data_IF_179716845232
#
_entry.id   IF_179716845232
#
_cell.length_a   1.000
_cell.length_b   1.000
_cell.length_c   1.000
_cell.angle_alpha   90.00
_cell.angle_beta   90.00
_cell.angle_gamma   90.00
#
_symmetry.space_group_name_H-M   'P 1'
#
loop_
_entity.id
_entity.type
_entity.pdbx_description
1 polymer ?
#
# COMPACT_ATOMS: atom_id res chain seq x y z
N UNK A 1 7.12 15.37 -14.45
CA UNK A 1 8.42 16.09 -13.76
C UNK A 1 7.81 17.22 -13.13
N UNK A 2 7.62 17.85 -11.59
CA UNK A 2 7.52 19.13 -11.53
C UNK A 2 8.95 20.08 -11.28
N UNK A 3 8.81 21.26 -12.68
CA UNK A 3 10.06 22.04 -13.00
C UNK A 3 10.25 22.69 -11.21
N UNK A 4 9.39 22.71 -10.20
CA UNK A 4 9.77 23.31 -8.98
C UNK A 4 10.32 22.36 -7.76
N UNK A 5 10.98 21.33 -8.18
CA UNK A 5 11.42 20.38 -6.90
C UNK A 5 12.57 20.02 -7.61
N UNK A 6 13.51 21.04 -8.49
CA UNK A 6 14.72 20.47 -9.19
C UNK A 6 15.66 21.35 -8.38
N UNK A 7 15.62 21.50 -7.32
CA UNK A 7 16.51 22.07 -6.17
C UNK A 7 16.18 21.53 -4.74
N UNK A 8 16.97 21.19 -3.58
CA UNK A 8 16.47 20.68 -2.74
C UNK A 8 15.89 22.59 -1.52
N UNK A 9 15.99 23.26 -2.44
CA UNK A 9 15.85 24.81 -1.99
C UNK A 9 14.22 24.79 -1.78
N UNK A 10 14.15 24.75 -3.49
CA UNK A 10 12.75 24.60 -4.35
C UNK A 10 11.92 23.48 -3.25
N UNK A 11 12.02 22.77 -3.14
CA UNK A 11 11.92 21.54 -2.89
C UNK A 11 11.75 21.78 -1.20
N UNK A 12 12.25 22.20 -0.22
CA UNK A 12 12.04 22.50 1.03
C UNK A 12 10.78 23.83 0.74
N UNK A 13 10.47 24.54 0.34
CA UNK A 13 9.69 26.01 0.40
C UNK A 13 8.23 24.78 -0.18
N UNK A 14 8.12 24.16 -1.25
CA UNK A 14 7.42 23.77 -1.66
C UNK A 14 6.66 22.80 -0.49
N UNK A 15 7.29 21.97 0.00
CA UNK A 15 6.79 20.89 1.26
C UNK A 15 6.90 21.40 2.71
N UNK A 16 7.49 22.73 2.87
CA UNK A 16 7.23 23.42 4.41
C UNK A 16 7.88 22.77 5.35
N UNK A 17 8.88 22.37 4.93
CA UNK A 17 9.87 21.29 5.38
C UNK A 17 11.31 22.51 5.75
N UNK A 18 12.07 22.45 6.80
CA UNK A 18 13.31 23.23 7.26
C UNK A 18 14.43 22.62 5.78
N UNK A 19 15.40 22.97 5.27
CA UNK A 19 16.26 22.72 4.00
C UNK A 19 17.80 21.74 5.02
N UNK A 20 17.92 21.81 5.88
CA UNK A 20 18.60 21.04 6.55
C UNK A 20 17.66 19.45 7.08
N UNK A 21 16.38 19.96 7.28
CA UNK A 21 15.66 18.55 7.52
C UNK A 21 15.60 17.64 6.85
N UNK A 22 15.07 18.46 5.45
CA UNK A 22 14.74 17.62 4.38
C UNK A 22 16.37 16.93 3.92
N UNK A 23 17.47 17.81 4.12
CA UNK A 23 18.42 17.10 3.42
C UNK A 23 18.81 15.73 4.72
N UNK A 24 18.47 15.53 5.43
CA UNK A 24 18.57 14.69 7.09
C UNK A 24 17.84 13.10 6.32
N UNK A 25 16.21 13.89 5.73
CA UNK A 25 15.27 12.58 5.89
C UNK A 25 15.89 12.10 4.49
N UNK A 26 16.80 12.62 3.35
CA UNK A 26 16.76 12.91 1.92
C UNK A 26 18.22 11.30 2.36
N UNK A 27 19.41 11.90 3.28
CA UNK A 27 19.84 11.53 3.82
C UNK A 27 19.86 9.95 4.57
N UNK A 28 18.58 9.73 4.51
CA UNK A 28 18.41 8.28 5.79
C UNK A 28 18.44 8.62 7.20
N UNK A 29 18.72 10.20 7.85
CA UNK A 29 19.27 9.72 9.02
C UNK A 29 18.27 10.34 10.19
N UNK A 30 17.36 10.59 9.72
CA UNK A 30 15.86 10.93 10.41
C UNK A 30 14.98 10.35 9.56
N UNK A 31 13.79 9.55 10.66
CA UNK A 31 12.83 9.52 9.80
C UNK A 31 11.68 10.61 10.06
N UNK A 32 11.07 10.54 8.53
CA UNK A 32 10.03 12.19 8.36
C UNK A 32 9.18 11.72 9.44
N UNK A 33 8.22 12.79 9.13
CA UNK A 33 6.82 13.07 10.51
C UNK A 33 5.66 12.69 9.38
N UNK A 34 4.65 11.82 9.54
CA UNK A 34 3.25 11.44 9.03
C UNK A 34 3.04 12.19 7.96
N UNK A 35 3.23 13.46 8.48
CA UNK A 35 2.52 14.73 7.85
C UNK A 35 3.74 14.86 6.41
N UNK A 36 4.97 15.01 6.73
CA UNK A 36 5.94 15.64 6.12
C UNK A 36 5.74 14.32 4.67
N UNK A 37 5.86 13.05 5.02
CA UNK A 37 5.76 11.98 4.22
C UNK A 37 4.46 12.25 3.17
N UNK A 38 3.26 12.52 3.64
CA UNK A 38 2.33 12.93 3.07
C UNK A 38 2.40 13.61 2.09
N UNK A 39 3.02 15.23 2.49
CA UNK A 39 3.24 15.96 1.55
C UNK A 39 4.13 15.85 0.17
N UNK A 40 4.92 15.22 0.93
CA UNK A 40 6.34 14.75 -0.09
C UNK A 40 5.96 13.32 -0.85
N UNK A 41 4.25 12.99 -0.71
CA UNK A 41 3.62 12.12 -1.47
C UNK A 41 3.15 12.72 -2.51
N UNK A 42 2.55 13.69 -1.96
CA UNK A 42 1.68 14.43 -3.47
C UNK A 42 2.63 15.81 -4.24
N UNK A 43 3.93 16.16 -3.47
CA UNK A 43 4.12 16.92 -3.93
C UNK A 43 5.59 16.04 -5.05
N UNK A 44 5.51 14.73 -5.02
CA UNK A 44 6.92 14.58 -5.81
C UNK A 44 5.90 13.11 -6.98
N UNK A 45 4.53 13.13 -6.47
CA UNK A 45 3.22 12.24 -6.96
C UNK A 45 3.91 11.16 -6.96
N UNK A 46 4.24 10.46 -5.88
CA UNK A 46 4.41 9.50 -5.77
C UNK A 46 3.72 8.41 -3.90
N UNK A 47 2.50 8.09 -4.46
CA UNK A 47 2.00 7.84 -3.51
C UNK A 47 1.75 6.19 -3.05
N UNK A 48 3.02 5.52 -3.54
CA UNK A 48 3.68 4.36 -2.76
C UNK A 48 4.39 4.55 -1.79
N UNK A 49 4.62 6.12 -1.29
CA UNK A 49 5.26 6.53 -0.27
C UNK A 49 4.70 6.57 1.14
N UNK A 50 3.48 6.56 0.96
CA UNK A 50 2.80 6.60 1.99
C UNK A 50 2.56 5.17 2.30
N UNK A 51 2.43 4.36 2.05
CA UNK A 51 2.33 3.07 2.01
C UNK A 51 3.66 2.39 2.43
N UNK A 52 4.69 2.73 1.81
CA UNK A 52 6.16 2.37 2.33
C UNK A 52 6.63 2.53 3.99
N UNK A 53 6.39 4.30 3.96
CA UNK A 53 6.23 5.11 5.40
C UNK A 53 5.44 4.33 6.35
N UNK A 54 4.20 3.97 6.11
CA UNK A 54 3.35 2.86 7.06
C UNK A 54 3.84 1.69 7.64
N UNK A 55 4.10 0.95 6.42
CA UNK A 55 4.89 -0.32 6.52
C UNK A 55 6.34 -0.63 6.92
N UNK A 56 7.28 0.52 7.01
CA UNK A 56 8.92 0.53 6.83
C UNK A 56 9.07 0.76 8.42
N UNK A 57 8.30 2.21 8.21
CA UNK A 57 9.01 3.35 9.23
C UNK A 57 8.00 3.74 10.88
N UNK A 58 6.87 3.35 10.43
CA UNK A 58 5.84 3.86 11.41
C UNK A 58 5.92 3.06 12.37
N UNK A 59 6.06 2.76 13.65
CA UNK A 59 5.53 1.62 14.40
C UNK A 59 3.81 1.35 14.48
N UNK A 60 3.03 1.43 14.50
CA UNK A 60 1.77 1.21 14.54
C UNK A 60 1.30 0.63 12.53
N UNK A 61 1.94 1.29 11.88
CA UNK A 61 1.79 0.50 10.27
C UNK A 61 2.72 -0.47 10.01
N UNK A 62 3.59 -0.81 10.78
CA UNK A 62 4.54 -2.39 10.47
C UNK A 62 3.69 -3.26 11.15
N UNK A 63 2.70 -3.33 12.30
CA UNK A 63 2.07 -4.29 12.55
C UNK A 63 0.78 -4.45 11.81
N UNK A 64 0.52 -3.48 11.45
CA UNK A 64 -1.09 -3.42 10.90
C UNK A 64 -1.69 -3.19 9.29
N UNK A 65 0.07 -2.41 8.29
CA UNK A 65 0.09 -2.44 7.31
C UNK A 65 1.32 -3.57 6.19
N UNK A 66 0.05 -3.97 5.06
CA UNK A 66 1.66 -4.81 4.74
C UNK A 66 2.01 -3.86 3.79
N UNK A 67 3.28 -4.03 3.56
CA UNK A 67 3.80 -3.70 1.68
C UNK A 67 3.24 -3.75 0.86
N UNK A 68 2.67 -3.14 0.10
CA UNK A 68 2.10 -3.09 -1.51
C UNK A 68 3.28 -2.63 -2.52
N UNK A 69 2.77 -3.11 -4.38
CA UNK A 69 3.78 -2.79 -5.09
C UNK A 69 2.95 -2.06 -6.42
N UNK A 70 3.36 -1.21 -6.63
CA UNK A 70 3.02 -0.97 -8.29
C UNK A 70 3.47 -1.67 -9.63
N UNK A 71 3.14 -2.90 -9.28
CA UNK A 71 3.96 -3.63 -10.45
C UNK A 71 3.57 -3.07 -12.21
N UNK A 72 3.69 -3.74 -13.13
CA UNK A 72 2.49 -4.16 -14.13
C UNK A 72 1.21 -4.08 -14.09
N UNK A 73 0.39 -3.57 -15.29
CA UNK A 73 -1.08 -4.08 -14.59
C UNK A 73 -1.01 -5.22 -15.33
N UNK A 74 -0.90 -6.44 -16.22
CA UNK A 74 -1.19 -7.11 -16.27
C UNK A 74 -0.71 -8.27 -15.27
N UNK A 75 0.60 -8.14 -14.29
CA UNK A 75 0.88 -8.88 -13.57
C UNK A 75 -0.41 -8.81 -12.58
N UNK A 76 -0.80 -7.38 -11.77
CA UNK A 76 -1.58 -7.62 -11.00
C UNK A 76 -2.85 -7.71 -11.20
N UNK A 77 -3.18 -7.60 -12.36
CA UNK A 77 -4.40 -8.52 -12.73
C UNK A 77 -4.74 -9.95 -12.07
N UNK A 78 -3.27 -10.33 -13.06
CA UNK A 78 -3.16 -12.24 -12.80
C UNK A 78 -3.39 -12.38 -11.36
N UNK A 79 -2.63 -11.48 -10.87
CA UNK A 79 -2.12 -11.77 -9.26
C UNK A 79 -4.10 -12.15 -8.66
N UNK A 80 -4.28 -10.37 -8.53
CA UNK A 80 -5.84 -10.72 -8.43
C UNK A 80 -6.88 -11.45 -8.78
N UNK A 81 -6.69 -11.83 -9.78
CA UNK A 81 -7.93 -13.24 -10.71
C UNK A 81 -7.56 -14.61 -9.95
N UNK A 82 -6.04 -14.92 -10.16
CA UNK A 82 -5.56 -15.90 -8.76
C UNK A 82 -5.92 -16.39 -7.56
N UNK A 83 -6.43 -14.79 -6.65
CA UNK A 83 -6.93 -14.64 -5.57
C UNK A 83 -8.11 -14.75 -5.51
N UNK A 84 -9.01 -13.99 -6.41
CA UNK A 84 -10.43 -14.25 -6.89
C UNK A 84 -11.01 -15.74 -6.96
N UNK A 85 -10.02 -16.42 -7.67
CA UNK A 85 -10.62 -17.62 -7.53
C UNK A 85 -11.05 -18.94 -6.45
N UNK A 86 -10.09 -18.32 -6.09
CA UNK A 86 -10.34 -19.08 -4.21
C UNK A 86 -11.56 -18.40 -2.99
N UNK A 87 -11.97 -17.50 -3.66
CA UNK A 87 -12.98 -16.77 -2.65
C UNK A 87 -14.19 -17.75 -2.50
N UNK A 88 -14.10 -18.40 -3.55
CA UNK A 88 -15.33 -20.23 -3.18
C UNK A 88 -15.00 -20.73 -2.05
N UNK A 89 -13.88 -21.28 -2.19
CA UNK A 89 -13.51 -22.10 -1.51
C UNK A 89 -13.22 -21.21 0.22
N UNK A 90 -12.35 -20.73 0.11
CA UNK A 90 -13.12 -19.63 1.02
C UNK A 90 -14.21 -19.33 1.42
N UNK A 91 -14.70 -18.79 0.91
CA UNK A 91 -16.18 -19.03 1.88
C UNK A 91 -17.24 -20.02 2.51
N UNK A 92 -16.55 -21.37 1.89
CA UNK A 92 -17.34 -22.82 2.31
C UNK A 92 -16.29 -22.74 3.56
N UNK A 93 -15.20 -22.56 3.47
CA UNK A 93 -14.36 -23.44 4.82
C UNK A 93 -14.54 -22.17 5.99
N UNK A 94 -14.86 -20.55 5.62
CA UNK A 94 -15.37 -20.05 6.31
C UNK A 94 -16.48 -20.60 7.33
N UNK A 95 -17.73 -20.78 6.17
CA UNK A 95 -18.84 -21.06 6.64
C UNK A 95 -18.78 -22.43 7.08
N UNK A 96 -18.40 -23.54 7.24
CA UNK A 96 -17.58 -24.87 7.91
C UNK A 96 -17.20 -24.07 9.42
N UNK A 97 -16.16 -23.58 9.33
CA UNK A 97 -15.74 -23.24 10.65
C UNK A 97 -16.26 -22.74 11.71
N UNK A 98 -17.48 -21.80 10.95
CA UNK A 98 -17.81 -20.66 11.80
C UNK A 98 -19.64 -21.57 12.12
N UNK A 99 -20.14 -22.70 11.63
CA UNK A 99 -21.15 -23.06 12.25
C UNK A 99 -21.60 -22.98 12.74
N UNK A 100 -21.07 -22.92 14.42
CA UNK A 100 -21.30 -23.39 15.89
C UNK A 100 -21.16 -21.89 16.58
N UNK A 101 -20.31 -21.18 15.73
CA UNK A 101 -20.00 -19.64 16.08
C UNK A 101 -18.70 -19.96 16.66
N UNK A 102 -18.05 -20.80 17.63
CA UNK A 102 -17.34 -21.04 17.81
C UNK A 102 -15.85 -21.28 17.13
N UNK A 103 -14.52 -20.90 16.89
CA UNK A 103 -12.88 -21.81 16.23
C UNK A 103 -12.76 -22.26 17.36
N UNK A 104 -12.50 -23.82 17.25
CA UNK A 104 -12.14 -24.60 17.98
C UNK A 104 -10.54 -25.08 17.94
N UNK A 105 -9.77 -25.56 18.75
CA UNK A 105 -8.76 -25.68 18.92
C UNK A 105 -7.69 -26.91 17.76
N UNK A 106 -9.17 -27.62 17.06
CA UNK A 106 -8.67 -28.27 16.01
C UNK A 106 -8.82 -27.62 14.27
N UNK A 107 -9.55 -26.63 14.33
CA UNK A 107 -10.06 -25.54 13.34
C UNK A 107 -9.61 -24.33 13.48
N UNK A 108 -7.93 -23.84 14.27
CA UNK A 108 -7.64 -22.86 14.41
C UNK A 108 -6.82 -22.69 12.97
N UNK A 109 -5.87 -23.67 12.25
CA UNK A 109 -5.22 -23.97 11.84
C UNK A 109 -5.55 -23.83 9.84
N UNK A 110 -6.90 -24.31 9.83
CA UNK A 110 -7.63 -23.59 8.91
C UNK A 110 -8.17 -22.79 8.82
N UNK A 111 -8.50 -21.83 10.11
CA UNK A 111 -8.74 -20.47 10.02
C UNK A 111 -7.89 -19.37 9.93
N UNK A 112 -6.44 -20.03 10.40
CA UNK A 112 -5.36 -18.98 9.68
C UNK A 112 -4.93 -18.97 8.32
N UNK A 113 -5.59 -20.33 7.62
CA UNK A 113 -4.77 -20.25 6.43
C UNK A 113 -5.96 -19.62 5.49
N UNK A 114 -7.61 -19.63 6.04
CA UNK A 114 -7.85 -18.54 5.19
C UNK A 114 -7.71 -17.23 5.45
N UNK A 115 -7.29 -16.85 6.61
CA UNK A 115 -6.42 -15.12 6.98
C UNK A 115 -5.78 -14.92 6.09
N UNK A 116 -4.62 -15.44 5.89
CA UNK A 116 -3.80 -15.72 5.16
C UNK A 116 -3.78 -15.24 3.35
N UNK A 117 -5.20 -16.14 3.23
CA UNK A 117 -5.57 -16.28 1.49
C UNK A 117 -6.26 -14.48 1.62
N UNK A 118 -7.07 -14.31 2.96
CA UNK A 118 -7.94 -13.20 2.79
C UNK A 118 -6.59 -11.97 2.43
N UNK A 119 -5.88 -11.82 3.22
CA UNK A 119 -4.02 -11.35 3.86
C UNK A 119 -4.00 -10.73 2.43
N UNK A 120 -3.32 -11.84 1.14
CA UNK A 120 -2.85 -11.80 0.04
C UNK A 120 -4.09 -10.89 -0.65
N UNK A 121 -5.63 -11.27 -0.38
CA UNK A 121 -5.98 -10.67 -1.55
C UNK A 121 -6.55 -9.10 -1.30
N UNK A 122 -6.10 -9.25 -0.19
CA UNK A 122 -5.64 -7.45 0.44
C UNK A 122 -4.89 -6.79 -0.26
N UNK A 123 -3.88 -7.47 -0.19
CA UNK A 123 -2.77 -6.85 -0.43
C UNK A 123 -2.91 -6.91 -2.28
N UNK A 124 -3.30 -7.62 -2.86
CA UNK A 124 -3.62 -7.71 -4.19
C UNK A 124 -4.33 -6.50 -5.33
N UNK A 125 -5.94 -6.06 -3.66
CA UNK A 125 -6.69 -5.08 -4.25
C UNK A 125 -5.86 -4.32 -3.61
N UNK A 126 -5.18 -3.41 -2.79
CA UNK A 126 -4.73 -2.58 -2.63
C UNK A 126 -3.18 -2.17 -3.52
N UNK A 127 -2.76 -2.93 -4.09
CA UNK A 127 -1.49 -3.00 -5.39
C UNK A 127 -2.42 -2.37 -6.65
N UNK A 128 -3.28 -3.50 -6.96
CA UNK A 128 -4.33 -2.56 -8.34
C UNK A 128 -5.00 -1.20 -7.67
N UNK A 129 -5.15 -0.42 -6.96
CA UNK A 129 -6.02 0.81 -6.29
C UNK A 129 -4.58 1.55 -6.34
N UNK A 130 -3.58 1.20 -6.10
CA UNK A 130 -1.89 2.16 -5.90
C UNK A 130 -1.63 2.29 -7.46
N UNK A 131 -1.76 1.59 -8.29
CA UNK A 131 -1.83 1.52 -9.76
C UNK A 131 -2.22 2.41 -10.35
N UNK A 132 -3.67 2.02 -10.55
CA UNK A 132 -4.88 3.23 -10.71
C UNK A 132 -4.35 4.14 -10.53
N UNK A 133 -4.46 4.70 -9.08
CA UNK A 133 -4.04 6.12 -8.69
C UNK A 133 -3.07 6.74 -8.87
N UNK A 134 -1.68 6.03 -9.02
CA UNK A 134 -0.47 6.31 -10.21
C UNK A 134 -0.64 6.90 -11.50
N UNK A 135 -1.46 6.20 -12.12
CA UNK A 135 -1.85 5.73 -13.59
C UNK A 135 -3.04 6.72 -13.90
N UNK A 136 -3.84 7.52 -12.96
CA UNK A 136 -4.96 8.27 -13.29
C UNK A 136 -4.92 9.28 -14.53
N UNK A 137 -3.95 10.09 -14.79
CA UNK A 137 -3.96 10.78 -15.74
C UNK A 137 -3.86 10.32 -17.34
N UNK A 138 -3.04 8.99 -17.18
CA UNK A 138 -3.45 7.93 -18.50
C UNK A 138 -4.58 7.48 -18.79
N UNK A 139 -4.98 6.90 -17.77
CA UNK A 139 -6.65 6.43 -17.77
C UNK A 139 -8.04 7.62 -18.29
N UNK A 140 -7.33 8.67 -17.69
CA UNK A 140 -8.56 10.04 -18.11
C UNK A 140 -7.98 10.66 -19.55
N UNK A 141 -7.03 10.50 -20.05
CA UNK A 141 -6.57 11.00 -21.72
C UNK A 141 -6.72 9.63 -22.61
N UNK A 142 -7.17 8.75 -22.09
CA UNK A 142 -7.77 8.08 -23.11
C UNK A 142 -9.25 7.75 -23.48
N UNK A 143 -10.30 8.59 -22.61
CA UNK A 143 -11.51 8.66 -22.95
C UNK A 143 -11.89 9.91 -23.35
N UNK A 144 -10.89 10.69 -23.86
CA UNK A 144 -11.43 11.72 -24.95
C UNK A 144 -10.48 11.54 -26.40
#
# INVERSE_FOLDING_TARGET
MNDNLTSREKSAEVLNIDRTRLSRIELGTVVPYPEEVLSMSKAYDIPELCNSYCSGDCPIGKETVKPINADSLDRLVLQFLGSSKKMEDISEQLIEITADGIVDETEVAAFDAVLEELEKMSVNIQSLMLWAQKNRDILKNKNQ
#
